data_IF_348146696444
#
_entry.id   IF_348146696444
#
_cell.length_a   1.000
_cell.length_b   1.000
_cell.length_c   1.000
_cell.angle_alpha   90.00
_cell.angle_beta   90.00
_cell.angle_gamma   90.00
#
_symmetry.space_group_name_H-M   'P 1'
#
loop_
_entity.id
_entity.type
_entity.pdbx_description
1 polymer ?
#
# COMPACT_ATOMS: atom_id res chain seq x y z
N UNK A 1 5.21 14.73 -18.60
CA UNK A 1 3.91 15.14 -18.59
C UNK A 1 3.08 15.04 -20.27
N UNK A 2 2.82 13.36 -20.20
CA UNK A 2 2.08 12.98 -21.49
C UNK A 2 0.87 11.93 -20.80
N UNK A 3 -0.46 12.48 -21.47
CA UNK A 3 -1.77 11.62 -21.51
C UNK A 3 -2.02 10.76 -20.84
N UNK A 4 -2.48 11.07 -19.78
CA UNK A 4 -2.96 9.67 -18.87
C UNK A 4 -4.05 10.51 -18.76
N UNK A 5 -4.80 11.30 -19.73
CA UNK A 5 -6.33 12.00 -19.89
C UNK A 5 -7.45 10.92 -20.26
N UNK A 6 -8.01 10.12 -19.45
CA UNK A 6 -9.08 9.12 -20.24
C UNK A 6 -8.84 7.76 -19.79
N UNK A 7 -8.89 7.28 -18.87
CA UNK A 7 -9.36 6.12 -17.91
C UNK A 7 -11.07 5.82 -18.30
N UNK A 8 -11.42 5.03 -19.21
CA UNK A 8 -12.35 4.86 -19.43
C UNK A 8 -13.40 4.26 -18.07
N UNK A 9 -13.95 4.90 -17.01
CA UNK A 9 -14.41 4.26 -16.05
C UNK A 9 -13.00 3.54 -15.01
N UNK A 10 -13.03 4.46 -13.82
CA UNK A 10 -11.45 3.58 -13.06
C UNK A 10 -12.52 2.17 -12.67
N UNK A 11 -11.48 1.27 -13.63
CA UNK A 11 -11.71 0.03 -13.61
C UNK A 11 -11.28 -0.56 -11.95
N UNK A 12 -10.32 -0.03 -11.48
CA UNK A 12 -10.41 -0.70 -9.65
C UNK A 12 -11.94 -0.22 -9.47
N UNK A 13 -12.27 1.02 -9.28
CA UNK A 13 -13.29 0.89 -8.29
C UNK A 13 -14.49 0.59 -8.99
N UNK A 14 -14.78 0.07 -10.48
CA UNK A 14 -15.80 -0.89 -10.39
C UNK A 14 -15.17 -2.53 -10.35
N UNK A 15 -14.32 -3.02 -10.36
CA UNK A 15 -14.15 -4.21 -9.84
C UNK A 15 -14.18 -4.29 -8.22
N UNK A 16 -13.96 -3.36 -7.64
CA UNK A 16 -14.43 -3.14 -6.27
C UNK A 16 -15.53 -3.38 -5.98
N UNK A 17 -16.16 -2.77 -7.01
CA UNK A 17 -18.06 -2.33 -6.70
C UNK A 17 -18.72 -3.68 -7.18
N UNK A 18 -18.31 -4.48 -8.27
CA UNK A 18 -18.79 -5.55 -8.64
C UNK A 18 -18.14 -6.35 -7.82
N UNK A 19 -17.01 -6.87 -7.06
CA UNK A 19 -16.80 -7.93 -5.74
C UNK A 19 -17.69 -7.72 -5.03
N UNK A 20 -17.84 -6.23 -4.48
CA UNK A 20 -18.76 -5.84 -3.23
C UNK A 20 -20.32 -6.77 -3.64
N UNK A 21 -20.88 -6.20 -4.36
CA UNK A 21 -21.97 -7.13 -5.08
C UNK A 21 -22.04 -8.59 -5.28
N UNK A 22 -21.29 -8.98 -5.37
CA UNK A 22 -20.86 -10.20 -5.82
C UNK A 22 -20.45 -11.40 -4.25
N UNK A 23 -20.14 -10.56 -3.37
CA UNK A 23 -19.95 -11.12 -2.06
C UNK A 23 -21.55 -10.92 -1.43
N UNK A 24 -22.17 -9.78 -1.40
CA UNK A 24 -23.18 -9.14 -0.69
C UNK A 24 -24.47 -10.06 -1.24
N UNK A 25 -24.18 -10.67 -2.30
CA UNK A 25 -25.01 -11.82 -3.12
C UNK A 25 -24.87 -13.24 -2.71
N UNK A 26 -23.75 -13.55 -3.09
CA UNK A 26 -23.07 -14.74 -1.73
C UNK A 26 -23.93 -14.99 -0.48
N UNK A 27 -23.75 -13.85 0.50
CA UNK A 27 -23.72 -14.23 1.79
C UNK A 27 -25.41 -14.16 1.86
N UNK A 28 -26.31 -13.40 0.58
CA UNK A 28 -27.42 -13.90 1.32
C UNK A 28 -28.15 -14.95 0.79
N UNK A 29 -27.79 -15.75 -0.21
CA UNK A 29 -27.76 -17.21 -0.60
C UNK A 29 -27.01 -18.06 0.71
N UNK A 30 -25.98 -17.75 0.83
CA UNK A 30 -25.34 -18.64 2.36
C UNK A 30 -26.45 -18.14 3.24
N UNK A 31 -27.08 -17.40 3.75
CA UNK A 31 -27.72 -16.82 4.95
C UNK A 31 -29.02 -17.74 4.67
N UNK A 32 -29.77 -17.68 3.41
CA UNK A 32 -30.92 -18.77 3.45
C UNK A 32 -30.85 -20.18 3.25
N UNK A 33 -29.41 -20.39 2.57
CA UNK A 33 -29.19 -22.03 2.71
C UNK A 33 -29.23 -22.58 4.23
N UNK A 34 -28.24 -21.61 4.81
CA UNK A 34 -28.14 -21.80 6.18
C UNK A 34 -29.64 -22.00 7.38
N UNK A 35 -30.54 -20.85 6.70
CA UNK A 35 -31.75 -20.79 7.19
C UNK A 35 -32.54 -21.93 7.14
N UNK A 36 -32.53 -22.74 5.48
CA UNK A 36 -32.74 -23.71 5.27
C UNK A 36 -32.62 -25.15 6.09
N UNK A 37 -31.66 -24.90 6.37
CA UNK A 37 -30.96 -26.58 6.97
C UNK A 37 -30.94 -26.27 8.47
N UNK A 38 -31.07 -25.16 9.15
CA UNK A 38 -31.47 -25.06 10.22
C UNK A 38 -32.92 -25.39 10.63
N UNK A 39 -33.82 -25.32 9.76
CA UNK A 39 -35.60 -25.20 10.07
C UNK A 39 -36.15 -27.06 9.55
N UNK A 40 -35.15 -27.44 8.71
CA UNK A 40 -35.34 -28.47 8.24
C UNK A 40 -34.76 -29.53 9.58
N UNK A 41 -33.93 -29.24 10.34
CA UNK A 41 -33.76 -29.71 11.79
C UNK A 41 -35.06 -29.79 12.66
N UNK A 42 -35.57 -28.83 12.56
CA UNK A 42 -37.25 -28.57 13.18
C UNK A 42 -38.43 -29.30 12.84
N UNK A 43 -37.71 -30.53 12.96
CA UNK A 43 -39.22 -32.02 11.97
C UNK A 43 -40.47 -31.45 12.03
N UNK A 44 -40.83 -30.40 13.80
CA UNK A 44 -42.20 -30.90 13.76
C UNK A 44 -42.95 -29.56 13.58
N UNK A 45 -42.16 -28.23 12.40
CA UNK A 45 -43.31 -26.97 12.31
C UNK A 45 -44.15 -27.15 11.63
N UNK A 46 -45.23 -26.48 11.86
CA UNK A 46 -46.13 -26.30 10.40
C UNK A 46 -45.35 -25.49 9.70
N UNK A 47 -45.55 -25.21 8.32
CA UNK A 47 -44.89 -24.87 7.23
C UNK A 47 -44.87 -23.19 7.52
N UNK A 48 -45.60 -22.69 7.40
CA UNK A 48 -45.77 -21.34 8.14
C UNK A 48 -44.70 -20.97 8.88
N UNK A 49 -45.08 -21.54 9.87
CA UNK A 49 -43.88 -21.19 10.85
C UNK A 49 -42.22 -21.54 10.53
N UNK A 50 -42.37 -22.68 9.48
CA UNK A 50 -41.01 -22.64 9.16
C UNK A 50 -40.66 -21.68 8.62
N UNK A 51 -41.39 -21.44 7.25
CA UNK A 51 -41.13 -20.36 6.75
C UNK A 51 -40.90 -18.95 7.42
N UNK A 52 -41.47 -18.74 8.58
CA UNK A 52 -41.10 -17.72 9.20
C UNK A 52 -39.90 -17.88 10.31
N UNK A 53 -39.28 -18.62 10.50
CA UNK A 53 -38.02 -19.18 11.36
C UNK A 53 -37.12 -18.75 10.01
N UNK A 54 -37.32 -19.37 8.95
CA UNK A 54 -36.50 -19.33 7.80
C UNK A 54 -36.04 -17.89 7.37
N UNK A 55 -36.97 -17.33 7.51
CA UNK A 55 -37.11 -15.62 7.06
C UNK A 55 -35.98 -15.12 7.97
N UNK A 56 -36.54 -14.96 9.03
CA UNK A 56 -35.75 -14.66 10.57
C UNK A 56 -34.23 -14.98 11.04
N UNK A 57 -34.43 -16.20 10.77
CA UNK A 57 -33.18 -16.64 10.53
C UNK A 57 -32.06 -16.20 9.45
N UNK A 58 -32.32 -16.03 8.27
CA UNK A 58 -31.37 -15.81 7.48
C UNK A 58 -31.38 -13.92 7.37
N UNK A 59 -32.25 -13.41 8.03
CA UNK A 59 -31.81 -12.16 8.34
C UNK A 59 -30.60 -11.95 9.46
N UNK A 60 -31.09 -12.59 10.74
CA UNK A 60 -29.81 -12.39 11.65
C UNK A 60 -28.53 -13.15 11.31
N UNK A 61 -28.47 -14.07 10.67
CA UNK A 61 -27.26 -14.53 9.84
C UNK A 61 -26.75 -13.71 9.27
N UNK A 62 -27.05 -12.89 8.04
CA UNK A 62 -26.87 -11.88 7.27
C UNK A 62 -26.36 -10.78 8.00
N UNK A 63 -27.23 -10.09 9.14
CA UNK A 63 -26.54 -9.52 9.88
C UNK A 63 -25.34 -9.39 10.98
N UNK A 64 -25.13 -10.76 11.20
CA UNK A 64 -23.92 -11.25 12.11
C UNK A 64 -23.01 -11.58 10.38
N UNK A 65 -22.84 -11.90 9.70
CA UNK A 65 -21.89 -12.16 8.33
C UNK A 65 -21.53 -10.75 7.98
N UNK A 66 -22.51 -9.59 7.97
CA UNK A 66 -22.10 -8.19 7.80
C UNK A 66 -21.19 -7.56 9.04
N UNK A 67 -21.96 -7.48 9.83
CA UNK A 67 -20.77 -7.25 11.69
C UNK A 67 -19.27 -7.97 11.08
N UNK A 68 -19.24 -9.33 11.16
CA UNK A 68 -18.27 -9.93 11.27
C UNK A 68 -17.17 -8.96 10.02
N UNK A 69 -17.19 -9.10 8.79
CA UNK A 69 -16.64 -8.49 7.64
C UNK A 69 -16.60 -6.45 8.05
N UNK A 70 -17.66 -6.15 8.43
CA UNK A 70 -17.16 -4.75 9.38
C UNK A 70 -16.13 -4.34 10.07
N UNK A 71 -16.05 -5.98 10.89
CA UNK A 71 -15.02 -5.95 12.07
C UNK A 71 -13.75 -6.00 10.98
N UNK A 72 -13.45 -6.98 10.14
CA UNK A 72 -12.44 -7.36 9.54
C UNK A 72 -12.06 -6.28 8.86
N UNK A 73 -12.61 -5.60 7.96
CA UNK A 73 -12.84 -4.18 6.99
C UNK A 73 -11.84 -3.45 8.21
N UNK A 74 -12.38 -2.76 9.17
CA UNK A 74 -11.88 -1.89 10.26
C UNK A 74 -10.71 -2.59 10.56
N UNK A 75 -10.26 -3.68 11.09
CA UNK A 75 -9.06 -3.87 11.66
C UNK A 75 -8.00 -4.25 10.23
N UNK A 76 -8.71 -4.26 9.28
CA UNK A 76 -7.79 -4.38 7.98
C UNK A 76 -6.98 -3.11 7.49
N UNK A 77 -7.84 -2.01 8.41
CA UNK A 77 -7.63 -0.31 7.69
C UNK A 77 -6.48 -0.06 8.68
N UNK A 78 -6.54 -0.66 10.13
CA UNK A 78 -5.88 -0.27 11.21
C UNK A 78 -4.53 -0.66 11.31
N UNK A 79 -4.66 -1.97 10.87
CA UNK A 79 -2.88 -2.53 10.04
C UNK A 79 -2.82 -1.92 8.83
N UNK A 80 -3.20 -1.92 7.72
CA UNK A 80 -2.64 -1.07 7.02
C UNK A 80 -1.77 0.26 7.41
N UNK A 81 -2.75 1.08 8.16
CA UNK A 81 -2.10 2.26 8.67
C UNK A 81 -0.59 2.18 9.83
N UNK A 82 -0.45 0.93 10.51
CA UNK A 82 0.25 0.89 11.33
C UNK A 82 2.11 0.41 10.46
N UNK A 83 1.40 -0.64 9.16
CA UNK A 83 2.49 -0.98 8.39
C UNK A 83 2.60 0.25 7.60
N UNK A 84 1.71 1.20 7.48
CA UNK A 84 2.51 2.18 6.50
C UNK A 84 3.32 3.36 7.22
N UNK A 85 3.08 3.67 8.57
CA UNK A 85 3.90 4.26 9.28
C UNK A 85 5.50 3.69 9.42
N UNK A 86 5.64 2.30 9.40
CA UNK A 86 6.50 1.98 9.86
C UNK A 86 7.19 1.30 8.22
N UNK A 87 6.45 1.62 7.04
CA UNK A 87 7.07 1.27 5.75
C UNK A 87 7.41 3.22 5.50
N UNK A 88 6.84 4.23 6.05
CA UNK A 88 7.21 5.30 5.33
C UNK A 88 8.49 5.71 6.15
N UNK A 89 8.77 5.55 7.69
CA UNK A 89 9.92 5.86 8.31
C UNK A 89 11.25 4.98 7.77
N UNK A 90 10.89 4.04 6.76
CA UNK A 90 11.88 3.02 6.52
C UNK A 90 12.36 3.59 5.21
N UNK A 91 10.94 3.83 4.04
CA UNK A 91 11.51 4.24 3.17
C UNK A 91 12.22 5.63 3.01
N UNK A 92 11.87 6.38 3.94
CA UNK A 92 12.54 7.81 4.54
C UNK A 92 14.25 7.64 4.70
N UNK A 93 14.51 7.09 4.87
CA UNK A 93 16.25 6.20 5.59
C UNK A 93 16.76 6.43 3.88
N UNK A 94 16.16 5.34 3.07
CA UNK A 94 16.72 5.21 1.77
C UNK A 94 17.14 6.83 1.20
N UNK A 95 16.36 7.78 0.88
CA UNK A 95 16.80 8.99 0.32
C UNK A 95 17.75 9.32 1.24
N UNK A 96 17.36 9.88 3.06
CA UNK A 96 18.48 10.29 3.71
C UNK A 96 19.82 9.55 3.34
N UNK A 97 19.95 8.61 3.40
CA UNK A 97 21.42 7.67 3.28
C UNK A 97 21.51 8.35 1.57
N UNK A 98 20.73 8.40 0.55
CA UNK A 98 21.17 9.07 -0.27
C UNK A 98 22.03 10.38 -0.71
N UNK A 99 21.45 11.05 -0.04
CA UNK A 99 21.32 12.09 0.02
C UNK A 99 22.76 12.41 1.04
N UNK A 100 23.07 12.07 1.92
CA UNK A 100 24.24 11.68 2.95
C UNK A 100 25.62 11.46 2.22
N UNK A 101 25.36 10.52 1.30
CA UNK A 101 26.12 9.67 0.26
C UNK A 101 26.73 10.62 -0.73
N UNK A 102 26.26 11.53 -1.26
CA UNK A 102 25.70 12.18 -2.42
C UNK A 102 26.70 13.78 -1.65
N UNK A 103 26.19 14.03 -0.45
CA UNK A 103 26.87 15.32 -0.06
C UNK A 103 28.29 15.07 0.34
N UNK A 104 29.21 13.59 0.49
CA UNK A 104 30.36 13.29 1.28
C UNK A 104 30.84 13.31 -0.28
N UNK A 105 30.78 12.93 -1.27
CA UNK A 105 31.02 12.78 -2.87
C UNK A 105 31.59 14.30 -3.02
N UNK A 106 30.18 15.23 -2.62
CA UNK A 106 30.70 16.31 -3.03
C UNK A 106 31.80 16.83 -2.17
N UNK A 107 31.69 17.03 -0.88
CA UNK A 107 32.68 16.91 -0.06
C UNK A 107 34.10 16.67 -0.32
N UNK A 108 33.86 15.40 -0.67
CA UNK A 108 35.30 15.32 -0.85
C UNK A 108 36.39 15.71 -1.91
N UNK A 109 35.62 15.71 -3.10
CA UNK A 109 35.88 15.84 -3.94
C UNK A 109 36.06 17.70 -4.53
N UNK A 110 35.69 18.22 -3.51
CA UNK A 110 35.85 19.63 -3.45
C UNK A 110 37.26 19.95 -2.31
N UNK A 111 37.38 18.82 -1.85
CA UNK A 111 38.48 19.16 -0.64
C UNK A 111 39.91 18.28 -1.85
N UNK A 112 39.63 17.74 -2.69
CA UNK A 112 40.45 17.26 -3.86
C UNK A 112 41.07 18.13 -4.61
N UNK A 113 39.97 19.31 -4.84
CA UNK A 113 40.06 20.16 -5.69
C UNK A 113 40.53 21.74 -4.95
N UNK A 114 40.58 21.65 -4.18
CA UNK A 114 41.50 23.15 -3.36
C UNK A 114 42.52 22.26 -2.71
N UNK A 115 42.93 20.89 -2.79
CA UNK A 115 44.34 20.27 -2.19
C UNK A 115 44.87 20.59 -3.46
N UNK A 116 44.29 20.73 -4.65
CA UNK A 116 45.34 20.80 -6.02
C UNK A 116 45.94 22.17 -5.89
N UNK A 117 44.26 23.07 -5.56
CA UNK A 117 44.64 24.50 -6.35
C UNK A 117 46.10 24.85 -5.19
N UNK A 118 46.06 24.20 -3.99
CA UNK A 118 47.08 24.96 -2.91
C UNK A 118 48.21 24.73 -3.12
N UNK A 119 48.22 23.16 -3.66
CA UNK A 119 49.41 22.16 -4.07
C UNK A 119 50.22 23.29 -5.50
N UNK A 120 48.74 23.72 -6.38
CA UNK A 120 49.60 24.77 -7.41
C UNK A 120 49.68 26.23 -6.90
N UNK A 121 49.60 26.41 -6.08
CA UNK A 121 49.88 27.81 -5.02
C UNK A 121 51.21 27.74 -4.31
N UNK A 122 51.34 26.36 -4.06
CA UNK A 122 52.45 26.11 -3.00
C UNK A 122 53.57 25.71 -3.91
N UNK A 123 53.51 25.71 -5.21
CA UNK A 123 54.65 25.88 -6.13
C UNK A 123 55.21 27.04 -6.35
N UNK A 124 56.64 27.04 -5.61
CA UNK A 124 57.01 28.51 -5.87
C UNK A 124 57.50 28.46 -7.58
N UNK A 125 56.72 30.00 -8.11
CA UNK A 125 57.08 30.40 -9.27
C UNK A 125 58.07 30.15 -10.23
N UNK A 126 58.90 29.17 -10.09
CA UNK A 126 60.08 28.65 -10.55
C UNK A 126 60.24 27.37 -11.25
N UNK A 127 59.41 26.47 -11.18
CA UNK A 127 58.88 25.39 -11.73
C UNK A 127 58.25 24.77 -13.13
N UNK A 128 57.11 26.07 -13.51
CA UNK A 128 56.53 25.31 -14.68
C UNK A 128 57.17 26.13 -15.80
N UNK A 129 58.12 26.79 -15.35
CA UNK A 129 59.47 27.66 -16.79
C UNK A 129 60.16 26.92 -17.61
N UNK A 130 60.36 25.62 -16.90
CA UNK A 130 61.74 24.46 -17.12
C UNK A 130 60.68 23.59 -18.04
N UNK A 131 59.52 23.17 -18.02
CA UNK A 131 59.48 21.69 -18.68
C UNK A 131 58.35 21.92 -19.67
N UNK A 132 58.59 23.16 -20.54
CA UNK A 132 57.29 23.45 -21.90
C UNK A 132 58.54 23.84 -22.69
N UNK A 133 59.85 24.20 -22.62
CA UNK A 133 60.90 24.30 -23.51
C UNK A 133 61.82 23.09 -24.11
N UNK A 134 61.31 21.44 -23.69
CA UNK A 134 62.15 20.33 -23.69
C UNK A 134 61.38 19.75 -24.54
N UNK A 135 60.25 20.03 -25.45
CA UNK A 135 59.83 19.07 -26.16
C UNK A 135 59.72 19.83 -27.41
#
# INVERSE_FOLDING_TARGET
MSAMEGLPVDMRAFHNEVEGHLLAAAAREEARAAAACFAARLDRLPEAQREEVERLFAAEHLALARASWQRTARRGQELRGEYEAVYRRLRARLPAGLLLGCALLVAADLVVLVSIQGCQASLPAGFLRTSIRLA
#
